data_IF_750528532143
#
_entry.id   IF_750528532143
#
_cell.length_a   1.000
_cell.length_b   1.000
_cell.length_c   1.000
_cell.angle_alpha   90.00
_cell.angle_beta   90.00
_cell.angle_gamma   90.00
#
_symmetry.space_group_name_H-M   'P 1'
#
loop_
_entity.id
_entity.type
_entity.pdbx_description
1 polymer ?
#
# COMPACT_ATOMS: atom_id res chain seq x y z
N UNK A 1 20.94 -18.25 16.23
CA UNK A 1 21.29 -16.77 15.81
C UNK A 1 20.48 -16.60 14.58
N UNK A 2 19.71 -15.26 14.92
CA UNK A 2 18.70 -14.80 14.84
C UNK A 2 17.76 -14.72 13.61
N UNK A 3 16.39 -15.46 13.41
CA UNK A 3 15.30 -15.19 12.42
C UNK A 3 15.30 -13.70 12.66
N UNK A 4 15.86 -12.83 10.86
CA UNK A 4 15.37 -11.27 10.65
C UNK A 4 14.29 -11.79 10.33
N UNK A 5 12.87 -10.73 10.48
CA UNK A 5 12.11 -11.22 10.26
C UNK A 5 12.18 -10.22 8.48
N UNK A 6 12.50 -10.27 7.74
CA UNK A 6 11.96 -9.90 6.26
C UNK A 6 10.36 -10.03 5.71
N UNK A 7 9.16 -9.31 6.81
CA UNK A 7 8.01 -9.34 6.37
C UNK A 7 8.23 -7.76 5.03
N UNK A 8 8.82 -8.77 4.26
CA UNK A 8 8.30 -7.89 3.05
C UNK A 8 6.97 -8.24 3.06
N UNK A 9 5.55 -6.69 3.01
CA UNK A 9 4.69 -6.64 3.44
C UNK A 9 3.52 -6.71 1.88
N UNK A 10 4.24 -7.29 0.69
CA UNK A 10 3.68 -8.24 -0.16
C UNK A 10 2.37 -8.33 0.35
N UNK A 11 1.34 -8.76 0.34
CA UNK A 11 0.88 -7.79 -0.81
C UNK A 11 -1.15 -7.63 0.12
N UNK A 12 -1.19 -6.70 0.11
CA UNK A 12 -2.99 -6.16 0.24
C UNK A 12 -3.11 -6.18 -1.49
N UNK A 13 -3.54 -7.55 -2.18
CA UNK A 13 -4.36 -7.78 -2.95
C UNK A 13 -5.87 -7.33 -2.79
N UNK A 14 -6.05 -6.31 -3.51
CA UNK A 14 -7.24 -5.71 -3.68
C UNK A 14 -7.97 -5.82 -4.99
N UNK A 15 -8.69 -7.07 -4.94
CA UNK A 15 -9.19 -7.44 -6.06
C UNK A 15 -10.25 -6.64 -6.20
N UNK A 16 -10.17 -5.75 -7.80
CA UNK A 16 -11.21 -4.56 -8.04
C UNK A 16 -10.38 -3.32 -7.81
N UNK A 17 -9.16 -3.19 -7.64
CA UNK A 17 -8.54 -1.77 -7.49
C UNK A 17 -7.85 -1.55 -8.96
N UNK A 18 -8.60 -0.79 -9.29
CA UNK A 18 -8.02 -0.20 -11.31
C UNK A 18 -6.29 -0.09 -11.65
N UNK A 19 -6.17 0.81 -10.27
CA UNK A 19 -4.33 0.97 -9.86
C UNK A 19 -3.71 0.06 -9.96
N UNK A 20 -3.73 -0.84 -8.83
CA UNK A 20 -3.23 -1.80 -8.89
C UNK A 20 -3.55 -2.85 -9.59
N UNK A 21 -4.54 -3.36 -10.50
CA UNK A 21 -5.04 -4.11 -11.86
C UNK A 21 -4.72 -5.43 -11.09
N UNK A 22 -4.51 -6.00 -10.03
CA UNK A 22 -4.57 -7.12 -9.65
C UNK A 22 -2.54 -7.65 -9.58
N UNK A 23 -1.83 -6.40 -9.84
CA UNK A 23 -0.28 -6.68 -9.22
C UNK A 23 0.13 -6.26 -7.90
N UNK A 24 0.77 -7.09 -7.38
CA UNK A 24 1.60 -6.40 -6.01
C UNK A 24 1.36 -5.21 -5.68
N UNK A 25 0.87 -4.41 -4.52
CA UNK A 25 1.75 -3.26 -3.87
C UNK A 25 2.39 -3.16 -2.62
N UNK A 26 3.22 -2.43 -2.72
CA UNK A 26 3.76 -2.00 -1.35
C UNK A 26 2.88 -1.21 -0.75
N UNK A 27 2.98 -1.46 0.72
CA UNK A 27 2.28 -0.55 1.36
C UNK A 27 3.52 0.77 1.91
N UNK A 28 3.14 1.96 1.89
CA UNK A 28 4.06 2.81 2.08
C UNK A 28 3.83 3.90 3.28
N UNK A 29 1.91 4.02 3.86
CA UNK A 29 1.62 4.25 4.96
C UNK A 29 0.44 3.90 5.57
N UNK A 30 -0.02 4.40 6.85
CA UNK A 30 -1.32 4.03 7.35
C UNK A 30 -1.90 4.91 7.85
N UNK A 31 -2.95 5.25 8.08
CA UNK A 31 -4.15 6.57 9.07
C UNK A 31 -5.14 5.71 9.29
N UNK A 32 -5.21 5.92 10.66
CA UNK A 32 -6.73 4.84 11.39
C UNK A 32 -7.75 6.21 11.12
N UNK A 33 -8.39 5.44 10.54
CA UNK A 33 -10.40 6.46 10.08
C UNK A 33 -10.51 7.06 11.15
N UNK A 34 -10.24 6.82 12.47
CA UNK A 34 -11.05 7.60 13.21
C UNK A 34 -10.20 8.89 14.05
N UNK A 35 -9.49 9.47 13.17
CA UNK A 35 -9.16 10.83 13.02
C UNK A 35 -9.91 11.44 12.14
N UNK A 36 -10.16 13.20 12.27
CA UNK A 36 -10.60 14.05 11.55
C UNK A 36 -9.73 13.98 10.01
N UNK A 37 -10.36 13.90 8.84
CA UNK A 37 -9.69 13.96 7.67
C UNK A 37 -8.23 13.08 7.10
N UNK A 38 -9.02 11.88 7.89
CA UNK A 38 -8.06 10.83 7.73
C UNK A 38 -8.13 10.20 6.40
N UNK A 39 -8.86 10.44 5.51
CA UNK A 39 -8.76 10.15 4.22
C UNK A 39 -8.13 11.35 3.16
N UNK A 40 -8.75 12.38 3.46
CA UNK A 40 -8.06 13.20 3.02
C UNK A 40 -6.25 13.54 3.05
N UNK A 41 -6.03 13.14 4.60
CA UNK A 41 -4.87 12.88 4.89
C UNK A 41 -3.79 11.69 3.57
N UNK A 42 -4.47 10.52 3.87
CA UNK A 42 -3.99 9.48 3.33
C UNK A 42 -3.78 9.82 1.42
N UNK A 43 -4.90 10.66 0.82
CA UNK A 43 -4.81 11.21 -0.13
C UNK A 43 -3.19 12.32 -0.25
N UNK A 44 -3.43 12.86 -0.06
CA UNK A 44 -2.60 14.20 0.07
C UNK A 44 -1.19 13.36 0.30
N UNK A 45 -0.99 12.25 1.13
CA UNK A 45 0.50 11.47 0.89
C UNK A 45 0.98 10.53 0.18
N UNK A 46 -0.66 10.21 -0.33
CA UNK A 46 -0.54 9.15 -1.94
C UNK A 46 0.54 10.51 -2.79
N UNK A 47 -0.16 11.23 -3.15
CA UNK A 47 -0.36 12.77 -3.96
C UNK A 47 1.37 12.71 -3.72
N UNK A 48 1.73 13.21 -2.60
CA UNK A 48 3.00 13.49 -2.32
C UNK A 48 4.15 12.25 -2.85
N UNK A 49 3.84 10.87 -3.05
CA UNK A 49 4.48 9.65 -3.00
C UNK A 49 4.50 9.60 -4.65
N UNK A 50 3.79 9.89 -5.46
CA UNK A 50 4.24 10.08 -6.98
C UNK A 50 3.43 8.52 -7.16
N UNK A 51 4.38 8.06 -8.61
CA UNK A 51 4.31 6.78 -9.01
C UNK A 51 3.25 5.79 -8.86
N UNK A 52 2.21 6.21 -9.05
CA UNK A 52 0.96 5.72 -9.18
C UNK A 52 0.45 5.38 -7.75
N UNK A 53 0.95 5.43 -6.47
CA UNK A 53 0.26 5.98 -5.18
C UNK A 53 -0.96 5.96 -4.95
N UNK A 54 -1.71 5.24 -4.31
CA UNK A 54 -3.44 5.43 -4.40
C UNK A 54 -4.06 5.13 -3.04
N UNK A 55 -4.72 5.16 -2.30
CA UNK A 55 -5.12 4.73 -1.03
C UNK A 55 -6.18 3.23 -1.24
N UNK A 56 -6.12 2.73 -0.64
CA UNK A 56 -6.98 1.51 -0.03
C UNK A 56 -7.76 1.32 1.11
N UNK A 57 -8.99 1.51 1.56
CA UNK A 57 -9.37 1.72 3.00
C UNK A 57 -9.74 -0.18 3.30
N UNK A 58 -8.73 -0.88 4.63
CA UNK A 58 -9.12 -1.52 4.98
C UNK A 58 -9.94 -1.75 6.23
N UNK A 59 -11.23 -2.14 5.89
CA UNK A 59 -12.37 -2.20 7.02
C UNK A 59 -12.21 -3.09 7.92
N UNK A 60 -11.33 -4.19 7.65
CA UNK A 60 -10.76 -5.11 9.05
C UNK A 60 -9.92 -4.50 9.85
N UNK A 61 -9.30 -3.17 9.53
CA UNK A 61 -8.10 -2.72 10.41
C UNK A 61 -9.09 -1.36 10.87
N UNK A 62 -9.90 -0.72 10.31
CA UNK A 62 -10.30 0.54 10.70
C UNK A 62 -9.33 1.82 9.99
N UNK A 63 -8.43 1.38 8.82
CA UNK A 63 -7.41 2.50 8.46
C UNK A 63 -7.29 2.51 6.74
N UNK A 64 -6.75 3.78 6.37
CA UNK A 64 -6.61 4.18 5.15
C UNK A 64 -5.58 3.74 5.04
N UNK A 65 -4.62 3.07 4.33
CA UNK A 65 -3.52 2.84 3.45
C UNK A 65 -2.84 3.33 2.04
N UNK A 66 -2.14 3.90 2.06
CA UNK A 66 -1.19 4.58 0.79
C UNK A 66 -0.67 3.39 0.58
N UNK A 67 -0.70 2.78 -0.83
CA UNK A 67 0.02 1.53 -1.34
C UNK A 67 0.64 2.17 -2.75
N UNK A 68 1.51 1.79 -3.15
CA UNK A 68 2.58 2.12 -4.42
C UNK A 68 2.39 0.49 -4.94
N UNK A 69 1.70 0.33 -6.31
CA UNK A 69 2.13 -0.84 -7.34
C UNK A 69 3.51 -0.79 -7.49
N UNK A 70 4.38 -2.15 -6.99
CA UNK A 70 5.04 -2.84 -7.38
C UNK A 70 4.79 -2.84 -9.12
N UNK A 71 6.36 -2.76 -9.87
CA UNK A 71 5.76 -3.34 -11.07
C UNK A 71 6.31 -4.48 -11.48
N UNK A 72 5.62 -5.59 -12.06
CA UNK A 72 6.59 -7.18 -12.15
C UNK A 72 7.87 -6.68 -12.81
N UNK A 73 8.94 -6.10 -12.13
CA UNK A 73 10.07 -6.21 -12.37
C UNK A 73 10.37 -7.47 -12.46
N UNK A 74 9.94 -8.81 -13.72
CA UNK A 74 10.96 -9.72 -13.88
C UNK A 74 12.45 -9.20 -14.07
N UNK A 75 13.32 -10.14 -13.15
CA UNK A 75 14.68 -10.16 -13.53
C UNK A 75 15.82 -9.17 -12.49
N UNK A 76 16.20 -9.72 -11.30
CA UNK A 76 17.00 -9.61 -10.28
C UNK A 76 17.65 -10.64 -10.00
N UNK A 77 17.26 -11.82 -10.28
CA UNK A 77 17.99 -13.49 -9.69
C UNK A 77 19.50 -13.20 -10.20
N UNK A 78 20.52 -12.99 -8.70
CA UNK A 78 21.39 -14.14 -8.96
C UNK A 78 22.06 -15.43 -8.90
#
# INVERSE_FOLDING_TARGET
MTTALTQSATTSRAPGCRTCAGRPSERLYSIGTGQPRSLAKADDVAAEAGQDAHVHQSLSDDQYVVVRPVADNEAGQP
#
